data_IF_775302112366
#
_entry.id   IF_775302112366
#
_cell.length_a   1.000
_cell.length_b   1.000
_cell.length_c   1.000
_cell.angle_alpha   90.00
_cell.angle_beta   90.00
_cell.angle_gamma   90.00
#
_symmetry.space_group_name_H-M   'P 1'
#
loop_
_entity.id
_entity.type
_entity.pdbx_description
1 polymer ?
#
# COMPACT_ATOMS: atom_id res chain seq x y z
N UNK A 1 9.99 7.99 -13.15
CA UNK A 1 8.51 7.76 -12.34
C UNK A 1 7.63 8.83 -13.75
N UNK A 2 8.18 8.98 -14.90
CA UNK A 2 6.91 9.70 -15.82
C UNK A 2 5.84 8.86 -16.78
N UNK A 3 4.79 8.66 -16.51
CA UNK A 3 4.31 8.34 -17.69
C UNK A 3 3.24 7.10 -17.50
N UNK A 4 2.16 7.21 -16.05
CA UNK A 4 1.23 6.78 -16.00
C UNK A 4 -0.09 7.32 -16.60
N UNK A 5 -0.16 8.21 -16.76
CA UNK A 5 -1.12 9.26 -18.23
C UNK A 5 -1.33 8.26 -19.23
N UNK A 6 -0.57 7.75 -20.02
CA UNK A 6 -0.68 7.04 -21.40
C UNK A 6 -1.44 5.69 -20.80
N UNK A 7 -0.94 4.85 -20.10
CA UNK A 7 -1.17 3.85 -19.49
C UNK A 7 -2.61 3.91 -19.53
N UNK A 8 -3.18 4.99 -18.48
CA UNK A 8 -4.05 4.85 -17.45
C UNK A 8 -5.81 5.11 -18.60
N UNK A 9 -5.23 6.06 -19.03
CA UNK A 9 -6.06 6.56 -20.54
C UNK A 9 -6.44 5.27 -21.62
N UNK A 10 -5.46 4.42 -21.71
CA UNK A 10 -5.36 3.11 -22.50
C UNK A 10 -6.32 2.20 -21.78
N UNK A 11 -6.45 2.26 -20.04
CA UNK A 11 -7.11 1.21 -19.31
C UNK A 11 -8.24 1.72 -19.17
N UNK A 12 -8.99 2.82 -19.11
CA UNK A 12 -9.88 3.14 -18.99
C UNK A 12 -11.10 3.02 -20.31
N UNK A 13 -10.25 3.08 -21.23
CA UNK A 13 -10.71 3.14 -22.96
C UNK A 13 -11.26 1.18 -22.81
N UNK A 14 -10.52 0.50 -21.95
CA UNK A 14 -10.49 -0.98 -22.35
C UNK A 14 -11.58 -1.48 -21.42
N UNK A 15 -11.45 -0.64 -19.93
CA UNK A 15 -12.51 -0.77 -19.21
C UNK A 15 -14.33 -0.72 -20.16
N UNK A 16 -14.07 0.81 -20.40
CA UNK A 16 -15.31 0.86 -21.42
C UNK A 16 -15.79 0.20 -22.24
N UNK A 17 -14.67 -0.63 -23.20
CA UNK A 17 -15.28 -1.39 -23.95
C UNK A 17 -15.02 -0.88 -25.32
N UNK A 18 -14.63 -0.17 -25.38
CA UNK A 18 -14.95 0.80 -26.36
C UNK A 18 -13.47 0.93 -27.10
N UNK A 19 -13.35 1.00 -28.67
CA UNK A 19 -12.77 1.10 -29.78
C UNK A 19 -11.87 2.23 -29.35
N UNK A 20 -10.74 2.81 -30.38
CA UNK A 20 -9.98 4.13 -30.09
C UNK A 20 -10.91 5.18 -31.10
N UNK A 21 -11.05 4.50 -32.16
CA UNK A 21 -11.90 5.45 -33.10
C UNK A 21 -13.64 5.82 -32.20
N UNK A 22 -14.26 5.30 -31.41
CA UNK A 22 -15.05 5.62 -30.73
C UNK A 22 -14.75 6.40 -29.58
N UNK A 23 -13.37 6.49 -28.58
CA UNK A 23 -13.82 7.01 -27.66
C UNK A 23 -13.05 8.57 -28.01
N UNK A 24 -12.09 8.63 -29.45
CA UNK A 24 -11.76 9.85 -29.97
C UNK A 24 -12.96 10.53 -30.53
N UNK A 25 -13.53 9.91 -31.22
CA UNK A 25 -15.05 10.76 -31.89
C UNK A 25 -15.49 11.50 -30.55
N UNK A 26 -15.90 10.60 -29.32
CA UNK A 26 -16.63 11.53 -28.30
C UNK A 26 -15.78 12.16 -27.30
N UNK A 27 -14.30 12.27 -27.75
CA UNK A 27 -13.70 13.41 -26.96
C UNK A 27 -13.40 14.32 -27.69
N UNK A 28 -13.77 14.39 -28.59
CA UNK A 28 -13.36 15.30 -30.33
C UNK A 28 -11.87 15.52 -30.59
N UNK A 29 -10.70 14.53 -30.65
CA UNK A 29 -10.04 14.65 -30.93
C UNK A 29 -9.40 13.21 -32.60
N UNK A 30 -8.50 13.32 -33.31
CA UNK A 30 -8.70 12.52 -34.20
C UNK A 30 -7.99 10.83 -33.38
N UNK A 31 -8.33 9.91 -34.26
CA UNK A 31 -8.28 8.55 -33.75
C UNK A 31 -5.86 8.43 -33.55
N UNK A 32 -5.40 9.01 -34.28
CA UNK A 32 -4.31 9.02 -34.51
C UNK A 32 -3.83 9.96 -33.18
N UNK A 33 -4.08 11.28 -33.09
CA UNK A 33 -3.74 12.13 -31.13
C UNK A 33 -4.13 11.48 -30.62
N UNK A 34 -5.50 10.25 -30.64
CA UNK A 34 -5.67 9.63 -28.69
C UNK A 34 -4.48 8.68 -28.86
N UNK A 35 -4.14 8.08 -30.35
CA UNK A 35 -3.24 6.71 -30.14
C UNK A 35 -1.89 7.13 -29.97
N UNK A 36 -1.86 8.54 -30.22
CA UNK A 36 -0.38 9.04 -29.46
C UNK A 36 -0.14 9.93 -28.08
N UNK A 37 -1.57 9.73 -27.09
CA UNK A 37 -1.93 9.93 -26.09
C UNK A 37 -1.58 8.70 -25.22
N UNK A 38 -2.32 7.91 -25.78
CA UNK A 38 -2.24 6.38 -24.73
C UNK A 38 -0.57 5.26 -25.21
N UNK A 39 -0.34 5.94 -26.42
CA UNK A 39 1.66 5.44 -26.20
C UNK A 39 2.32 6.19 -25.64
N UNK A 40 2.22 7.77 -25.38
CA UNK A 40 2.94 8.54 -24.32
C UNK A 40 3.76 9.42 -25.53
N UNK A 41 3.62 8.74 -26.80
CA UNK A 41 3.97 9.91 -28.08
C UNK A 41 3.83 11.59 -27.83
N UNK A 42 3.06 12.06 -27.06
CA UNK A 42 2.81 13.37 -27.37
C UNK A 42 1.98 13.80 -25.34
N UNK A 43 2.46 14.77 -24.87
CA UNK A 43 1.51 15.03 -24.05
C UNK A 43 0.30 15.89 -24.13
N UNK A 44 -0.90 15.18 -23.75
CA UNK A 44 -2.25 16.01 -24.07
C UNK A 44 -2.07 17.64 -22.92
N UNK A 45 -2.97 18.21 -23.88
CA UNK A 45 -3.31 19.49 -23.41
C UNK A 45 -4.09 19.35 -21.35
N UNK A 46 -4.13 20.50 -20.72
CA UNK A 46 -5.15 20.19 -19.47
C UNK A 46 -6.45 20.66 -20.20
N UNK A 47 -6.53 21.39 -21.71
CA UNK A 47 -8.46 21.19 -21.51
C UNK A 47 -8.89 19.26 -22.10
N UNK A 48 -7.75 18.95 -22.28
CA UNK A 48 -7.75 17.35 -22.94
C UNK A 48 -7.92 16.48 -21.20
N UNK A 49 -7.55 16.70 -20.17
CA UNK A 49 -6.85 16.40 -19.00
C UNK A 49 -8.48 16.33 -18.72
N UNK A 50 -8.95 17.47 -19.03
CA UNK A 50 -10.49 17.69 -18.20
C UNK A 50 -11.46 17.23 -18.81
N UNK A 51 -11.48 16.91 -20.27
CA UNK A 51 -12.45 16.35 -20.55
C UNK A 51 -12.74 14.73 -20.97
N UNK A 52 -11.29 13.88 -20.67
CA UNK A 52 -10.73 12.59 -20.07
C UNK A 52 -11.39 12.06 -19.08
N UNK A 53 -11.09 13.18 -17.95
CA UNK A 53 -11.66 13.13 -16.32
C UNK A 53 -13.11 13.15 -16.66
N UNK A 54 -13.99 13.70 -16.87
CA UNK A 54 -15.15 13.92 -17.18
C UNK A 54 -16.14 12.71 -17.70
N UNK A 55 -15.31 12.02 -19.01
CA UNK A 55 -15.83 11.16 -19.89
C UNK A 55 -15.73 10.19 -19.17
N UNK A 56 -14.79 9.79 -18.42
CA UNK A 56 -14.53 8.17 -17.68
C UNK A 56 -15.32 8.65 -16.44
N UNK A 57 -15.28 9.69 -15.67
CA UNK A 57 -15.65 9.58 -14.32
C UNK A 57 -15.09 9.49 -13.22
N UNK A 58 -13.87 10.00 -13.46
CA UNK A 58 -12.44 10.10 -12.45
C UNK A 58 -11.89 11.41 -12.65
N UNK A 59 -10.91 11.30 -11.65
CA UNK A 59 -10.12 12.65 -11.03
C UNK A 59 -9.06 13.04 -11.78
N UNK A 60 -8.47 13.84 -12.24
CA UNK A 60 -7.08 14.48 -12.48
C UNK A 60 -5.89 13.55 -11.85
N UNK A 61 -6.38 13.06 -10.68
CA UNK A 61 -5.44 12.84 -9.68
C UNK A 61 -4.96 10.89 -10.17
N UNK A 62 -6.30 10.42 -10.64
CA UNK A 62 -6.18 9.37 -10.76
C UNK A 62 -5.83 9.08 -12.27
N UNK A 63 -5.73 10.31 -12.96
CA UNK A 63 -5.57 9.70 -14.11
C UNK A 63 -3.99 10.08 -14.39
N UNK A 64 -3.25 10.83 -13.65
CA UNK A 64 -1.91 10.81 -13.22
C UNK A 64 -0.89 10.15 -12.75
N UNK A 65 -1.97 9.02 -12.05
CA UNK A 65 -1.17 8.25 -11.70
C UNK A 65 -0.73 8.55 -10.07
N UNK A 66 -1.15 9.80 -9.55
CA UNK A 66 -1.04 10.21 -8.09
C UNK A 66 -2.07 9.21 -7.26
N UNK A 67 -2.85 8.93 -7.20
CA UNK A 67 -4.10 7.76 -6.33
C UNK A 67 -4.45 7.27 -7.47
N UNK A 68 -4.63 5.37 -6.70
CA UNK A 68 -5.17 4.52 -7.59
C UNK A 68 -6.89 4.96 -7.10
N UNK A 69 -7.44 6.03 -6.04
CA UNK A 69 -8.84 6.01 -6.09
C UNK A 69 -9.23 6.76 -6.93
N UNK A 70 -10.61 6.52 -7.96
CA UNK A 70 -11.21 7.21 -8.94
C UNK A 70 -11.55 8.73 -8.95
N UNK A 71 -11.99 8.87 -7.56
CA UNK A 71 -12.74 10.11 -7.03
C UNK A 71 -11.42 11.35 -7.12
N UNK A 72 -10.17 10.66 -6.53
CA UNK A 72 -8.97 11.24 -6.29
C UNK A 72 -8.86 12.06 -4.75
N UNK A 73 -9.90 10.93 -3.85
CA UNK A 73 -9.78 11.15 -2.49
C UNK A 73 -8.28 11.58 -2.09
N UNK A 74 -7.98 12.13 -1.76
CA UNK A 74 -6.23 12.14 -0.98
C UNK A 74 -6.60 11.77 0.97
N UNK A 75 -5.69 11.26 1.33
CA UNK A 75 -5.74 10.18 2.39
C UNK A 75 -5.77 11.40 3.41
N UNK A 76 -6.66 11.90 3.63
CA UNK A 76 -6.37 13.28 4.98
C UNK A 76 -6.49 12.11 5.91
N UNK A 77 -5.39 12.05 7.15
CA UNK A 77 -5.52 11.66 8.61
C UNK A 77 -7.14 11.80 9.61
N UNK A 78 -7.63 12.86 9.21
CA UNK A 78 -8.84 13.58 10.29
C UNK A 78 -9.77 12.56 9.58
N UNK A 79 -9.79 12.15 8.25
CA UNK A 79 -11.14 11.62 7.72
C UNK A 79 -10.75 9.94 7.82
N UNK A 80 -9.67 9.48 8.17
CA UNK A 80 -9.54 8.07 8.28
C UNK A 80 -10.29 7.66 9.22
N UNK A 81 -11.42 6.59 9.01
CA UNK A 81 -12.32 5.89 10.14
C UNK A 81 -11.62 5.00 10.97
N UNK A 82 -11.53 5.30 12.63
CA UNK A 82 -10.46 4.90 13.53
C UNK A 82 -11.55 3.18 13.15
N UNK A 83 -10.70 2.50 12.55
CA UNK A 83 -11.02 0.96 12.78
C UNK A 83 -11.10 0.51 13.79
N UNK A 84 -10.91 0.56 15.05
CA UNK A 84 -10.57 0.68 16.28
C UNK A 84 -12.35 0.96 17.47
N UNK A 85 -12.43 1.65 16.45
CA UNK A 85 -14.28 2.15 17.35
C UNK A 85 -15.47 1.63 16.90
N UNK A 86 -14.68 1.00 15.11
CA UNK A 86 -16.47 0.40 14.29
C UNK A 86 -15.93 -0.99 15.28
N UNK A 87 -16.89 -1.30 16.19
CA UNK A 87 -17.45 -2.39 16.59
C UNK A 87 -18.37 -3.46 15.95
N UNK A 88 -18.78 -3.08 14.74
CA UNK A 88 -19.92 -3.65 13.94
C UNK A 88 -19.78 -3.88 12.24
N UNK A 89 -18.27 -3.81 11.82
CA UNK A 89 -18.68 -4.21 10.33
C UNK A 89 -18.38 -6.25 11.15
N UNK A 90 -20.04 -6.93 10.76
CA UNK A 90 -19.67 -8.47 10.51
C UNK A 90 -19.13 -8.36 9.20
N UNK A 91 -17.83 -8.84 9.46
CA UNK A 91 -16.51 -9.87 8.97
C UNK A 91 -17.41 -11.25 8.72
N UNK A 92 -17.67 -11.24 7.37
CA UNK A 92 -18.11 -12.96 7.15
C UNK A 92 -16.80 -13.75 7.39
N UNK A 93 -16.37 -13.37 8.22
CA UNK A 93 -14.81 -14.38 8.55
C UNK A 93 -14.91 -15.00 9.73
N UNK A 94 -13.65 -16.27 9.06
CA UNK A 94 -13.56 -17.36 10.81
C UNK A 94 -13.77 -16.26 11.68
N UNK A 95 -13.58 -16.89 13.10
CA UNK A 95 -13.16 -16.61 14.08
C UNK A 95 -11.34 -15.68 14.47
N UNK A 96 -11.07 -17.11 13.48
CA UNK A 96 -9.54 -16.70 13.41
C UNK A 96 -9.16 -15.47 12.56
N UNK A 97 -9.78 -15.37 11.46
CA UNK A 97 -9.33 -13.94 10.54
C UNK A 97 -9.79 -13.03 11.63
N UNK A 98 -11.04 -12.89 12.27
CA UNK A 98 -10.96 -11.62 13.51
C UNK A 98 -10.08 -11.90 14.39
N UNK A 99 -9.64 -12.50 15.15
CA UNK A 99 -8.41 -12.70 16.04
C UNK A 99 -7.18 -11.87 15.28
N UNK A 100 -6.73 -13.08 14.51
CA UNK A 100 -5.57 -12.44 13.64
C UNK A 100 -5.33 -10.77 13.57
N UNK A 101 -6.64 -10.39 13.23
CA UNK A 101 -7.09 -8.38 12.85
C UNK A 101 -6.47 -7.67 14.18
N UNK A 102 -7.05 -8.14 15.39
CA UNK A 102 -7.01 -7.70 16.34
C UNK A 102 -5.49 -8.06 16.79
N UNK A 103 -5.25 -8.83 17.09
CA UNK A 103 -3.11 -8.81 17.03
C UNK A 103 -2.76 -8.26 16.23
N UNK A 104 -3.09 -8.14 15.12
CA UNK A 104 -2.08 -7.14 14.30
C UNK A 104 -1.79 -5.50 14.38
N UNK A 105 -3.42 -5.38 14.76
CA UNK A 105 -4.00 -3.83 14.78
C UNK A 105 -3.30 -3.32 16.20
N UNK A 106 -3.70 -4.11 17.13
CA UNK A 106 -2.52 -3.24 18.38
C UNK A 106 -1.38 -3.46 18.28
N UNK A 107 -0.85 -4.71 18.03
CA UNK A 107 1.02 -4.97 17.68
C UNK A 107 1.40 -3.75 16.86
N UNK A 108 0.79 -3.29 16.06
CA UNK A 108 0.95 -2.13 15.04
C UNK A 108 0.44 -1.04 15.61
N UNK A 109 -0.48 -0.60 16.34
CA UNK A 109 -0.33 0.69 17.03
C UNK A 109 0.40 0.53 18.40
N UNK A 110 0.54 -0.23 19.36
CA UNK A 110 2.01 0.14 20.01
C UNK A 110 3.26 0.24 19.53
N UNK A 111 3.78 -0.40 18.26
CA UNK A 111 4.97 -0.09 17.26
C UNK A 111 4.60 0.95 16.82
N UNK A 112 4.09 1.58 16.64
CA UNK A 112 3.93 2.84 15.75
C UNK A 112 3.87 4.28 17.28
N UNK A 113 3.19 4.08 18.41
CA UNK A 113 3.86 4.51 19.26
C UNK A 113 4.81 4.94 20.36
N UNK A 114 5.32 3.65 19.84
CA UNK A 114 7.05 3.78 19.99
C UNK A 114 7.85 4.27 19.39
N UNK A 115 7.55 3.98 18.03
CA UNK A 115 8.64 5.07 16.96
C UNK A 115 8.41 6.45 17.32
N UNK A 116 6.88 6.71 17.34
CA UNK A 116 6.58 8.45 17.01
C UNK A 116 7.00 8.74 18.57
N UNK A 117 7.55 8.16 19.77
CA UNK A 117 8.27 8.64 20.95
C UNK A 117 9.78 9.02 20.34
N UNK A 118 10.48 8.11 19.22
CA UNK A 118 12.16 7.93 19.44
C UNK A 118 11.67 9.19 18.78
N UNK A 119 10.89 9.94 17.96
CA UNK A 119 11.28 11.26 17.10
C UNK A 119 11.86 11.20 15.45
N UNK A 120 12.42 9.72 15.29
CA UNK A 120 13.14 10.06 13.91
C UNK A 120 12.03 9.93 13.13
N UNK A 121 11.82 10.68 11.99
CA UNK A 121 10.80 10.85 11.06
C UNK A 121 11.67 9.82 10.01
N UNK A 122 12.70 9.97 9.79
CA UNK A 122 13.12 8.46 8.75
C UNK A 122 13.10 7.01 8.99
N UNK A 123 13.06 7.20 10.40
CA UNK A 123 12.40 5.52 10.97
C UNK A 123 11.63 5.37 10.94
N UNK A 124 10.71 6.09 11.09
CA UNK A 124 9.50 6.34 10.82
C UNK A 124 8.65 5.84 9.28
N UNK A 125 9.44 6.74 8.59
CA UNK A 125 8.89 6.68 6.96
C UNK A 125 9.72 5.20 6.42
N UNK A 126 10.68 5.15 6.62
CA UNK A 126 10.98 3.42 6.68
C UNK A 126 10.47 2.43 7.24
N UNK A 127 9.95 2.54 7.74
CA UNK A 127 9.52 1.04 9.16
C UNK A 127 7.74 1.06 8.21
N UNK A 128 7.65 2.61 7.90
CA UNK A 128 5.64 2.46 7.33
C UNK A 128 6.13 2.23 5.68
N UNK A 129 7.07 2.22 5.10
CA UNK A 129 7.10 1.56 3.69
C UNK A 129 7.38 0.30 3.63
N UNK A 130 8.40 -0.19 4.74
CA UNK A 130 8.13 -1.73 4.88
C UNK A 130 6.99 -2.60 4.49
N UNK A 131 6.38 -2.12 5.68
CA UNK A 131 4.82 -2.52 5.76
C UNK A 131 4.39 -2.58 4.87
N UNK A 132 3.89 -1.04 4.36
CA UNK A 132 3.02 -0.99 2.70
C UNK A 132 3.31 -1.66 2.03
N UNK A 133 5.03 -1.68 1.79
CA UNK A 133 5.16 -3.01 0.77
C UNK A 133 5.10 -4.06 0.62
N UNK A 134 4.96 -5.01 2.22
CA UNK A 134 4.73 -6.03 2.57
C UNK A 134 2.94 -6.15 2.37
N UNK A 135 2.05 -5.69 2.71
CA UNK A 135 1.02 -5.71 2.27
C UNK A 135 -0.16 -5.55 0.89
N UNK A 136 1.23 -4.80 0.35
CA UNK A 136 0.69 -4.66 -1.41
C UNK A 136 1.07 -6.23 -1.93
N UNK A 137 2.33 -6.63 -1.92
CA UNK A 137 2.81 -7.62 -1.41
C UNK A 137 1.91 -8.90 -1.81
N UNK A 138 1.59 -9.31 -0.65
CA UNK A 138 0.74 -10.17 -0.24
C UNK A 138 -1.05 -10.33 -0.99
N UNK A 139 -1.45 -8.80 -0.75
CA UNK A 139 -2.11 -8.27 -1.46
C UNK A 139 -2.49 -8.44 -2.51
N UNK A 140 -1.17 -8.08 -3.98
CA UNK A 140 -1.27 -8.80 -5.44
C UNK A 140 -1.12 -10.31 -5.15
N UNK A 141 -0.60 -10.84 -4.32
CA UNK A 141 -1.12 -12.29 -4.44
C UNK A 141 -2.65 -12.88 -4.11
N UNK A 142 -3.05 -12.47 -3.71
CA UNK A 142 -4.32 -12.48 -2.82
C UNK A 142 -5.26 -11.90 -4.12
N UNK A 143 -5.07 -10.58 -4.88
CA UNK A 143 -6.02 -10.28 -5.98
C UNK A 143 -5.61 -11.29 -7.46
N UNK A 144 -4.20 -12.01 -7.26
CA UNK A 144 -4.18 -13.13 -8.92
C UNK A 144 -5.33 -13.83 -8.99
N UNK A 145 -5.34 -14.21 -7.27
CA UNK A 145 -6.09 -15.34 -7.13
C UNK A 145 -7.89 -15.01 -7.87
N UNK A 146 -8.06 -14.36 -7.89
CA UNK A 146 -9.72 -14.05 -8.61
C UNK A 146 -9.39 -13.79 -9.76
N UNK A 147 -9.74 -14.99 -10.39
CA UNK A 147 -9.64 -14.72 -12.31
C UNK A 147 -10.29 -13.84 -13.13
N UNK A 148 -11.41 -13.27 -12.35
CA UNK A 148 -11.66 -12.21 -12.62
C UNK A 148 -10.91 -10.61 -13.10
N UNK A 149 -10.17 -10.12 -11.95
CA UNK A 149 -9.36 -9.34 -11.81
C UNK A 149 -8.66 -9.21 -12.60
N UNK A 150 -8.98 -7.88 -13.15
CA UNK A 150 -7.94 -7.35 -14.06
C UNK A 150 -6.39 -6.61 -13.66
N UNK A 151 -5.58 -7.55 -13.59
CA UNK A 151 -4.05 -7.61 -13.63
C UNK A 151 -3.49 -5.69 -14.15
N UNK A 152 -4.06 -4.94 -15.02
CA UNK A 152 -4.12 -3.63 -15.84
C UNK A 152 -4.43 -2.86 -14.51
N UNK A 153 -4.67 -3.22 -13.87
CA UNK A 153 -5.40 -2.30 -11.98
C UNK A 153 -3.91 -1.95 -11.60
N UNK A 154 -2.98 -2.45 -11.56
CA UNK A 154 -1.09 -2.29 -11.05
C UNK A 154 -0.44 -1.80 -12.20
N UNK A 155 0.57 -0.71 -11.56
CA UNK A 155 1.22 0.05 -12.66
C UNK A 155 2.66 -1.42 -12.48
N UNK A 156 2.59 -2.06 -11.88
CA UNK A 156 3.75 -3.34 -12.02
C UNK A 156 3.31 -4.21 -12.12
N UNK A 157 3.19 -5.28 -13.45
CA UNK A 157 3.13 -6.07 -14.05
C UNK A 157 2.72 -7.56 -12.61
N UNK A 158 2.23 -8.74 -13.06
CA UNK A 158 2.39 -9.94 -11.61
C UNK A 158 3.86 -10.16 -11.82
N UNK A 159 3.80 -10.70 -12.56
CA UNK A 159 5.42 -11.27 -13.03
C UNK A 159 6.66 -10.91 -11.83
N UNK A 160 6.73 -9.60 -12.03
CA UNK A 160 7.59 -8.63 -11.50
C UNK A 160 7.49 -8.38 -9.90
N UNK A 161 6.04 -8.41 -9.55
CA UNK A 161 6.05 -8.16 -7.82
C UNK A 161 6.44 -8.69 -6.91
N UNK A 162 7.11 -10.04 -7.11
CA UNK A 162 8.16 -10.41 -5.98
C UNK A 162 9.41 -9.56 -5.86
N UNK A 163 10.59 -9.42 -6.83
CA UNK A 163 11.63 -9.37 -7.19
C UNK A 163 11.63 -7.67 -6.56
N UNK A 164 10.48 -6.77 -7.33
CA UNK A 164 10.63 -5.43 -7.07
C UNK A 164 10.03 -4.84 -5.57
N UNK A 165 9.40 -5.82 -5.00
CA UNK A 165 8.54 -5.90 -3.78
C UNK A 165 9.89 -6.34 -2.45
N UNK A 166 10.23 -7.13 -2.63
CA UNK A 166 11.59 -7.69 -2.09
C UNK A 166 12.73 -6.71 -2.12
N UNK A 167 13.39 -6.21 -3.35
CA UNK A 167 14.34 -5.32 -3.33
C UNK A 167 13.65 -3.67 -2.72
N UNK A 168 12.45 -3.57 -2.66
CA UNK A 168 12.19 -2.17 -1.80
C UNK A 168 12.48 -2.62 -0.13
N UNK A 169 11.77 -4.01 -0.17
CA UNK A 169 11.68 -4.76 1.73
C UNK A 169 13.00 -4.73 1.92
N UNK A 170 14.43 -5.00 1.08
CA UNK A 170 15.64 -4.88 1.21
C UNK A 170 16.61 -3.19 1.33
N UNK A 171 15.84 -2.41 0.91
CA UNK A 171 16.56 -1.40 0.59
C UNK A 171 15.79 -0.56 2.15
N UNK A 172 14.51 -0.96 2.87
CA UNK A 172 14.30 -0.40 3.85
C UNK A 172 14.87 -0.81 4.59
N UNK A 173 15.34 -2.33 4.89
CA UNK A 173 16.38 -3.07 6.00
C UNK A 173 17.96 -2.14 5.77
N UNK A 174 18.22 -2.18 4.72
CA UNK A 174 19.43 -1.16 4.87
C UNK A 174 19.67 0.10 5.12
N UNK A 175 18.30 0.96 4.81
CA UNK A 175 18.33 2.19 5.67
C UNK A 175 18.63 2.20 7.10
N UNK A 176 17.33 1.51 7.54
CA UNK A 176 16.74 1.08 8.88
C UNK A 176 18.64 0.49 10.10
N UNK A 177 19.63 -0.52 9.35
CA UNK A 177 20.85 -0.59 9.69
C UNK A 177 21.36 0.68 9.74
N UNK A 178 21.96 1.35 8.72
CA UNK A 178 22.62 2.45 8.80
C UNK A 178 22.06 3.77 9.09
N UNK A 179 20.94 3.85 9.58
CA UNK A 179 19.93 4.71 10.85
C UNK A 179 20.67 4.10 12.45
N UNK A 180 20.92 2.87 12.58
CA UNK A 180 21.48 2.20 13.81
C UNK A 180 23.00 3.18 13.74
N UNK A 181 23.69 2.75 12.71
CA UNK A 181 25.00 2.98 12.96
C UNK A 181 25.77 4.55 12.69
N UNK A 182 24.47 5.52 12.53
CA UNK A 182 24.73 7.01 12.16
C UNK A 182 24.34 7.13 13.87
N UNK A 183 23.63 7.03 14.54
CA UNK A 183 22.78 7.01 15.88
C UNK A 183 24.29 7.51 16.92
N UNK A 184 23.68 8.55 17.61
CA UNK A 184 24.92 9.12 18.55
C UNK A 184 24.52 8.45 19.97
N UNK A 185 25.36 8.36 21.08
CA UNK A 185 25.58 7.94 21.56
C UNK A 185 24.19 8.05 23.22
N UNK A 186 24.20 9.71 23.16
CA UNK A 186 23.08 10.14 23.81
C UNK A 186 21.67 10.45 23.64
N UNK A 187 21.20 9.41 22.54
CA UNK A 187 20.35 9.73 22.13
C UNK A 187 19.47 8.39 22.84
N UNK A 188 18.44 8.47 23.64
CA UNK A 188 17.68 7.36 24.68
C UNK A 188 17.05 6.53 23.72
N UNK A 189 17.18 5.28 23.70
CA UNK A 189 16.21 4.37 22.87
C UNK A 189 15.34 4.04 23.87
N UNK A 190 13.81 3.87 22.90
CA UNK A 190 12.88 3.10 24.07
C UNK A 190 13.23 2.04 24.52
N UNK A 191 12.96 1.77 25.81
CA UNK A 191 13.02 0.46 26.73
C UNK A 191 12.24 -0.67 25.57
N UNK A 192 12.39 -1.40 25.09
CA UNK A 192 12.03 -2.59 24.41
C UNK A 192 11.52 -4.04 24.95
N UNK A 193 12.00 -4.13 26.51
CA UNK A 193 11.86 -5.32 27.16
C UNK A 193 10.68 -5.52 27.13
N UNK A 194 10.58 -6.78 27.73
CA UNK A 194 8.98 -7.35 27.96
C UNK A 194 8.32 -6.94 29.31
N UNK A 195 9.23 -6.95 30.22
CA UNK A 195 8.82 -6.14 30.89
C UNK A 195 7.75 -4.22 30.94
N UNK A 196 9.00 -3.50 30.05
CA UNK A 196 8.87 -2.61 29.98
C UNK A 196 7.59 -2.37 28.66
N UNK A 197 7.28 -3.05 28.45
CA UNK A 197 6.34 -3.32 27.27
C UNK A 197 4.69 -3.48 28.14
N UNK A 198 5.07 -4.39 28.94
CA UNK A 198 4.00 -5.23 29.66
C UNK A 198 3.50 -3.93 30.75
N UNK A 199 4.65 -3.28 31.63
CA UNK A 199 4.24 -2.34 32.37
C UNK A 199 3.82 -0.63 31.81
N UNK A 200 3.95 -0.46 30.18
CA UNK A 200 3.78 0.43 29.33
C UNK A 200 2.31 0.74 29.02
N UNK A 201 1.87 -0.85 28.33
CA UNK A 201 1.43 -1.11 27.65
C UNK A 201 0.49 -2.39 27.94
N UNK A 202 -0.19 -2.14 28.56
CA UNK A 202 -0.98 -3.47 29.74
C UNK A 202 -1.94 -3.83 28.68
N UNK A 203 -2.60 -3.16 28.06
CA UNK A 203 -4.01 -3.77 26.85
C UNK A 203 -3.31 -3.99 25.52
N UNK A 204 -2.14 -3.50 25.64
CA UNK A 204 -1.50 -3.93 23.79
C UNK A 204 -0.72 -5.14 23.49
N UNK A 205 0.32 -5.12 24.80
CA UNK A 205 1.21 -5.63 24.79
C UNK A 205 0.89 -7.42 24.99
N UNK A 206 -0.38 -7.60 25.05
CA UNK A 206 -0.48 -9.42 24.67
C UNK A 206 -0.10 -9.82 23.57
N UNK A 207 -1.21 -8.79 22.74
CA UNK A 207 -0.80 -8.95 21.10
C UNK A 207 0.48 -8.78 20.67
N UNK A 208 1.42 -7.69 21.12
CA UNK A 208 2.81 -7.51 20.16
C UNK A 208 3.51 -8.84 20.67
N UNK A 209 3.40 -9.73 22.03
CA UNK A 209 3.86 -11.03 22.87
C UNK A 209 3.25 -12.25 22.04
N UNK A 210 2.35 -11.91 21.89
CA UNK A 210 1.60 -13.55 20.95
C UNK A 210 2.08 -13.41 19.53
N UNK A 211 2.38 -11.94 18.59
CA UNK A 211 2.96 -12.08 17.07
C UNK A 211 4.28 -12.12 17.65
N UNK A 212 5.06 -11.55 18.43
CA UNK A 212 7.22 -11.97 18.72
C UNK A 212 6.89 -13.56 18.45
N UNK A 213 5.82 -14.28 19.67
CA UNK A 213 6.37 -15.79 19.96
C UNK A 213 5.78 -16.41 18.82
N UNK A 214 4.48 -16.28 18.23
CA UNK A 214 4.00 -16.70 16.96
C UNK A 214 5.13 -16.72 15.48
N UNK A 215 5.56 -15.70 15.29
CA UNK A 215 7.03 -15.30 14.63
C UNK A 215 8.36 -16.28 14.83
N UNK A 216 8.48 -16.25 15.50
CA UNK A 216 9.52 -16.69 16.31
C UNK A 216 9.50 -18.41 16.61
N UNK A 217 8.28 -19.03 16.62
CA UNK A 217 7.99 -20.33 16.94
C UNK A 217 7.75 -21.25 15.11
N UNK A 218 7.60 -20.04 14.01
CA UNK A 218 7.50 -20.36 12.68
C UNK A 218 9.11 -20.14 12.45
N UNK A 219 9.50 -19.36 12.57
CA UNK A 219 10.90 -19.16 12.17
C UNK A 219 12.18 -20.13 12.63
N UNK A 220 12.22 -20.67 14.07
CA UNK A 220 12.86 -21.85 14.83
C UNK A 220 12.91 -23.09 13.65
N UNK A 221 11.75 -23.24 13.76
CA UNK A 221 10.66 -24.23 12.86
C UNK A 221 10.38 -25.52 13.84
N UNK A 222 9.50 -25.59 13.90
CA UNK A 222 9.08 -26.80 14.82
C UNK A 222 10.21 -27.73 15.32
N UNK A 223 10.82 -28.13 15.96
CA UNK A 223 11.90 -29.43 16.64
C UNK A 223 10.40 -30.26 16.26
N UNK A 224 9.84 -30.32 15.92
CA UNK A 224 8.66 -32.06 15.57
C UNK A 224 8.44 -31.80 14.41
N UNK A 225 9.01 -32.73 13.14
CA UNK A 225 8.17 -33.48 12.40
C UNK A 225 8.86 -33.08 10.68
N UNK A 226 9.85 -33.41 10.46
CA UNK A 226 9.99 -33.41 9.06
C UNK A 226 11.08 -34.33 9.21
#
# INVERSE_FOLDING_TARGET
MVNDFPRTLSLLRKEKKISQRKAAGDLGVSQALLSHYENGMREPGLEFLVKVANYYGVSADYLLGRTMSRDGSALIPEQLPDVMEQRDHTLKGSAMALFTRKVLTNSLSLFFDILGRCGDRTLIAECGLYLYTSIYKVYRHVYAYGRTNPDSAFPIPYDYVDAMCDMQLKKCELSLTRGTELRREDEAVADLTIDALQSRYPQLAPSMLNLLHTVSDNLEGKKNGL
#
